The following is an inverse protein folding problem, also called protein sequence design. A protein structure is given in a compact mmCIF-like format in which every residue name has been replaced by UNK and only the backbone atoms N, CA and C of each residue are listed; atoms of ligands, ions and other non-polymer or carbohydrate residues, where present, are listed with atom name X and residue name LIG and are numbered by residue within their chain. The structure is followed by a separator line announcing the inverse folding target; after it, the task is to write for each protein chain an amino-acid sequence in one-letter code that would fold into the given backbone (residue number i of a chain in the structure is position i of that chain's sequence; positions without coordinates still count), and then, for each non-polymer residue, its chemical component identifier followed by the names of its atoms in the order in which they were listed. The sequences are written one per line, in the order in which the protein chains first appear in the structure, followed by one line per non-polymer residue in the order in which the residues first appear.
data_IF_368492589758
#
_entry.id   IF_368492589758
#
_cell.length_a   1.000
_cell.length_b   1.000
_cell.length_c   1.000
_cell.angle_alpha   90.00
_cell.angle_beta   90.00
_cell.angle_gamma   90.00
#
_symmetry.space_group_name_H-M   'P 1'
#
loop_
_entity.id
_entity.type
_entity.pdbx_description
1 polymer ?
#
# COMPACT_ATOMS: atom_id res chain seq x y z
N UNK A 1 6.33 15.11 9.24
CA UNK A 1 5.85 14.29 10.11
C UNK A 1 7.29 13.58 10.74
N UNK A 2 7.32 13.13 12.17
CA UNK A 2 8.27 12.50 12.73
C UNK A 2 9.67 11.94 11.81
N UNK A 3 8.85 11.09 10.82
CA UNK A 3 9.66 10.03 10.23
C UNK A 3 10.62 10.74 8.90
N UNK A 4 9.83 12.19 8.15
CA UNK A 4 10.10 12.84 7.32
C UNK A 4 11.92 13.50 7.96
N UNK A 5 12.05 13.66 9.24
CA UNK A 5 13.06 14.07 9.85
C UNK A 5 14.12 12.86 10.37
N UNK A 6 13.54 11.61 10.24
CA UNK A 6 14.54 10.55 10.38
C UNK A 6 14.18 9.28 9.67
N UNK A 7 15.19 9.73 7.85
CA UNK A 7 14.94 8.79 6.47
C UNK A 7 15.51 7.52 7.14
N UNK A 8 16.87 7.31 7.93
CA UNK A 8 17.12 5.95 8.42
C UNK A 8 16.16 5.00 8.93
N UNK A 9 15.21 5.47 9.80
CA UNK A 9 13.75 4.76 9.75
C UNK A 9 13.21 3.72 8.38
N UNK A 10 12.92 4.80 7.74
CA UNK A 10 12.41 4.36 6.05
C UNK A 10 13.48 3.57 5.59
N UNK A 11 14.31 3.69 5.73
CA UNK A 11 15.77 3.23 5.04
C UNK A 11 16.01 1.54 5.59
N UNK A 12 15.77 1.45 7.02
CA UNK A 12 15.81 -0.22 7.83
C UNK A 12 14.30 -0.71 7.60
N UNK A 13 13.21 0.24 7.81
CA UNK A 13 11.90 -0.79 7.22
C UNK A 13 11.97 -1.06 5.68
N UNK A 14 12.51 -0.17 4.51
CA UNK A 14 12.44 -0.95 3.32
C UNK A 14 13.04 -1.84 2.78
N UNK A 15 14.20 -1.60 3.48
CA UNK A 15 15.40 -2.57 3.24
C UNK A 15 15.14 -3.71 4.06
N UNK A 16 14.14 -4.64 5.58
CA UNK A 16 13.57 -5.40 5.75
C UNK A 16 12.71 -5.85 4.63
N UNK A 17 11.54 -5.22 4.43
CA UNK A 17 10.73 -5.48 3.57
C UNK A 17 11.68 -6.15 1.79
N UNK A 18 12.44 -5.25 1.44
CA UNK A 18 13.19 -5.87 0.17
C UNK A 18 14.26 -7.37 0.29
N UNK A 19 14.35 -7.53 1.41
CA UNK A 19 15.05 -8.59 1.98
C UNK A 19 14.26 -9.87 2.59
N UNK A 20 12.80 -9.53 2.86
CA UNK A 20 12.08 -10.68 2.67
C UNK A 20 11.31 -10.82 1.71
N UNK A 21 11.06 -9.92 0.77
CA UNK A 21 10.98 -10.35 -0.95
C UNK A 21 11.54 -11.27 -1.68
N UNK A 22 13.37 -11.62 -0.71
CA UNK A 22 13.96 -12.64 -1.76
C UNK A 22 13.72 -13.61 -1.38
N UNK A 23 12.71 -13.93 -0.02
CA UNK A 23 12.17 -15.14 0.58
C UNK A 23 10.99 -15.77 -0.20
N UNK A 24 11.23 -17.53 -0.81
CA UNK A 24 10.27 -17.95 -0.70
C UNK A 24 8.80 -18.01 0.12
N UNK A 25 7.62 -18.16 -0.33
CA UNK A 25 6.31 -18.50 0.10
C UNK A 25 6.07 -17.43 1.48
N UNK A 26 6.21 -15.71 1.23
CA UNK A 26 6.26 -14.69 1.80
C UNK A 26 4.64 -14.01 1.24
N UNK A 27 3.96 -13.04 1.97
CA UNK A 27 2.82 -12.01 1.71
C UNK A 27 3.77 -10.93 2.58
N UNK A 28 3.70 -10.08 1.82
CA UNK A 28 4.69 -8.76 2.08
C UNK A 28 3.34 -7.41 1.83
N UNK A 29 3.00 -6.96 2.80
CA UNK A 29 2.10 -5.55 3.30
C UNK A 29 2.87 -4.62 3.76
N UNK A 30 3.07 -3.50 3.00
CA UNK A 30 3.90 -2.21 3.00
C UNK A 30 3.18 -1.58 1.76
N UNK A 31 3.61 -0.09 2.25
CA UNK A 31 3.09 0.60 1.08
C UNK A 31 3.88 0.80 -0.12
N UNK A 32 5.39 0.40 -0.31
CA UNK A 32 6.51 -0.09 -1.00
C UNK A 32 6.71 -1.14 -1.47
N UNK A 33 5.64 -2.03 -0.71
CA UNK A 33 6.15 -3.89 -1.40
C UNK A 33 6.15 -4.12 -2.90
N UNK A 34 4.65 -3.67 -3.41
CA UNK A 34 4.76 -3.49 -4.99
C UNK A 34 5.92 -2.92 -5.68
N UNK A 35 6.57 -2.24 -5.27
CA UNK A 35 8.07 -1.67 -6.30
C UNK A 35 9.04 -2.45 -5.58
N UNK A 36 9.52 -3.10 -4.37
CA UNK A 36 10.62 -3.73 -4.02
C UNK A 36 10.32 -5.32 -4.23
N UNK A 37 9.13 -6.29 -4.35
CA UNK A 37 8.83 -6.99 -4.59
C UNK A 37 8.99 -7.46 -6.28
N UNK A 38 10.10 -7.38 -7.10
CA UNK A 38 9.69 -7.17 -8.37
C UNK A 38 9.59 -8.44 -8.53
N UNK A 39 10.12 -9.93 -8.08
CA UNK A 39 10.16 -10.81 -8.87
C UNK A 39 9.26 -11.53 -7.74
N UNK A 40 8.03 -10.63 -7.44
CA UNK A 40 6.98 -11.57 -6.91
C UNK A 40 5.54 -12.26 -7.92
N UNK A 41 5.21 -13.70 -7.49
CA UNK A 41 3.98 -14.14 -8.66
C UNK A 41 3.28 -12.86 -8.89
N UNK A 42 2.81 -12.34 -7.77
CA UNK A 42 1.98 -11.59 -8.25
C UNK A 42 2.32 -10.17 -7.33
N UNK A 43 1.80 -8.91 -7.59
CA UNK A 43 1.47 -7.58 -7.08
C UNK A 43 0.01 -6.94 -7.04
N UNK A 44 -0.26 -7.18 -5.89
CA UNK A 44 -2.17 -6.25 -6.17
C UNK A 44 -1.71 -5.14 -5.36
N UNK A 45 -2.36 -4.04 -5.69
CA UNK A 45 -2.83 -2.61 -5.35
C UNK A 45 -4.39 -2.81 -5.04
N UNK A 46 -4.57 -2.51 -3.37
CA UNK A 46 -5.84 -2.50 -3.02
C UNK A 46 -5.81 -0.36 -2.88
N UNK A 47 -7.44 -0.38 -3.54
CA UNK A 47 -7.60 1.05 -3.65
C UNK A 47 -8.98 1.13 -3.28
N UNK A 48 -9.26 2.93 -2.46
CA UNK A 48 -10.41 3.56 -2.83
C UNK A 48 -10.53 4.62 -3.25
N UNK A 49 -12.10 5.39 -3.20
CA UNK A 49 -11.97 6.88 -3.42
C UNK A 49 -11.06 7.18 -1.85
N UNK A 50 -10.72 8.53 -1.84
CA UNK A 50 -10.67 9.46 -0.97
C UNK A 50 -11.16 9.23 0.15
N UNK A 51 -12.68 9.68 -0.58
CA UNK A 51 -13.69 10.13 0.78
C UNK A 51 -14.12 8.89 1.59
N UNK A 52 -14.00 7.19 0.59
CA UNK A 52 -14.48 5.85 1.17
C UNK A 52 -13.23 6.18 2.16
N UNK A 53 -11.72 5.97 2.00
CA UNK A 53 -10.76 5.88 2.88
C UNK A 53 -11.06 6.50 4.18
N UNK A 54 -11.07 8.09 4.21
CA UNK A 54 -11.46 8.76 5.22
C UNK A 54 -12.38 8.13 6.15
N UNK A 55 -13.50 7.95 5.37
CA UNK A 55 -14.54 7.90 6.07
C UNK A 55 -14.74 6.47 7.22
N UNK A 56 -13.32 5.50 6.29
CA UNK A 56 -12.94 4.13 7.03
C UNK A 56 -12.13 4.71 8.56
N UNK A 57 -11.77 5.43 8.12
CA UNK A 57 -10.52 5.61 9.61
C UNK A 57 -11.45 6.83 10.06
N UNK A 58 -11.85 7.30 9.99
CA UNK A 58 -12.82 8.17 10.86
C UNK A 58 -13.77 7.09 11.65
N UNK A 59 -14.65 6.59 11.38
CA UNK A 59 -15.58 5.47 11.49
C UNK A 59 -14.25 5.09 12.38
N UNK A 60 -13.65 3.96 12.00
CA UNK A 60 -12.83 3.14 13.11
C UNK A 60 -12.43 3.95 14.07
N UNK A 61 -11.57 5.06 14.01
CA UNK A 61 -10.83 5.50 15.26
C UNK A 61 -11.80 6.83 15.91
N UNK A 62 -12.73 6.66 15.71
CA UNK A 62 -13.79 7.47 16.14
C UNK A 62 -13.21 9.14 15.95
N UNK A 63 -12.77 9.01 15.41
CA UNK A 63 -12.11 10.86 14.96
C UNK A 63 -13.52 11.83 14.34
N UNK A 64 -12.83 13.14 13.91
CA UNK A 64 -13.79 13.95 12.89
C UNK A 64 -13.09 13.73 11.16
N UNK A 65 -14.32 13.31 10.66
CA UNK A 65 -14.04 13.38 9.15
C UNK A 65 -13.24 14.28 8.29
N UNK A 66 -12.72 15.66 8.88
CA UNK A 66 -12.27 16.63 8.25
C UNK A 66 -10.92 16.63 8.81
N UNK A 67 -10.44 16.43 9.76
CA UNK A 67 -9.70 16.14 10.29
C UNK A 67 -8.66 14.75 9.72
N UNK A 68 -9.48 13.63 9.89
CA UNK A 68 -8.71 12.54 8.90
C UNK A 68 -8.67 12.78 7.83
N UNK A 69 -9.39 13.55 7.31
CA UNK A 69 -9.11 13.73 5.84
C UNK A 69 -7.74 14.77 5.61
N UNK A 70 -7.52 15.85 6.27
CA UNK A 70 -6.63 16.77 6.34
C UNK A 70 -5.37 15.60 6.42
N UNK A 71 -4.99 15.00 7.53
CA UNK A 71 -4.17 14.36 7.92
C UNK A 71 -3.92 13.09 6.61
N UNK A 72 -4.64 12.41 6.59
CA UNK A 72 -4.69 11.41 4.96
C UNK A 72 -3.98 12.25 3.88
N UNK A 73 -4.95 13.14 3.39
CA UNK A 73 -3.67 14.24 2.06
C UNK A 73 -2.67 14.54 3.01
N UNK A 74 -2.40 14.87 3.99
CA UNK A 74 -0.53 15.51 4.23
C UNK A 74 0.18 14.40 4.24
N UNK A 75 -0.18 13.05 4.39
CA UNK A 75 0.41 12.03 4.85
C UNK A 75 0.87 11.45 3.63
N UNK A 76 -0.46 11.50 2.53
CA UNK A 76 0.24 11.03 1.04
C UNK A 76 0.95 11.78 0.20
N UNK A 77 0.88 12.91 0.53
CA UNK A 77 1.93 14.16 -0.14
C UNK A 77 3.31 13.88 0.19
N UNK A 78 3.16 13.72 1.73
CA UNK A 78 4.71 13.66 2.62
C UNK A 78 5.61 12.39 2.10
N UNK A 79 4.39 11.18 2.12
CA UNK A 79 4.75 9.95 1.24
C UNK A 79 5.57 9.91 0.18
N UNK A 80 4.67 10.39 -0.76
CA UNK A 80 5.13 10.80 -2.70
C UNK A 80 5.85 11.66 -2.25
N UNK A 81 6.50 12.41 -1.95
CA UNK A 81 7.92 13.33 -1.85
C UNK A 81 9.13 12.51 -1.46
N UNK A 82 8.79 11.72 -0.42
CA UNK A 82 9.68 10.77 0.12
C UNK A 82 9.75 10.17 -0.46
N UNK A 83 9.01 9.24 -1.09
CA UNK A 83 10.07 7.98 -1.67
C UNK A 83 10.26 8.24 -3.09
N UNK A 84 10.09 9.55 -3.73
CA UNK A 84 10.80 9.99 -5.33
C UNK A 84 12.22 10.30 -5.00
N UNK A 85 12.36 11.32 -3.79
CA UNK A 85 13.72 11.58 -2.73
C UNK A 85 14.60 10.40 -2.42
N UNK A 86 13.80 9.36 -1.92
CA UNK A 86 14.86 8.10 -1.50
C UNK A 86 14.66 6.83 -2.59
N UNK A 87 14.21 6.76 -3.40
CA UNK A 87 13.54 5.43 -4.44
C UNK A 87 13.54 5.41 -5.68
N UNK A 88 13.57 7.05 -6.05
CA UNK A 88 13.42 7.41 -7.40
C UNK A 88 11.73 7.31 -7.78
N UNK A 89 10.86 6.78 -7.10
CA UNK A 89 9.64 5.79 -7.14
C UNK A 89 8.86 6.86 -7.56
N UNK A 90 7.70 7.30 -8.27
CA UNK A 90 6.69 7.82 -8.02
C UNK A 90 5.31 6.82 -8.03
N UNK A 91 4.37 7.32 -6.69
CA UNK A 91 3.58 6.21 -5.92
C UNK A 91 2.44 6.27 -7.44
N UNK A 92 2.65 7.23 -7.84
CA UNK A 92 1.13 7.32 -9.07
C UNK A 92 1.73 6.07 -10.14
N UNK A 93 2.68 6.06 -10.05
CA UNK A 93 2.49 4.76 -11.38
C UNK A 93 2.62 3.55 -10.86
N UNK A 94 1.11 3.00 -11.29
CA UNK A 94 0.48 1.49 -11.20
C UNK A 94 1.16 0.97 -11.92
N UNK A 95 1.88 1.32 -12.68
CA UNK A 95 2.33 -0.03 -13.93
C UNK A 95 2.70 -1.22 -13.22
N UNK A 96 3.63 -1.03 -12.14
CA UNK A 96 4.10 -1.93 -11.37
C UNK A 96 3.07 -2.92 -10.78
N UNK A 97 1.97 -3.01 -10.40
CA UNK A 97 1.01 -4.18 -9.99
C UNK A 97 0.41 -4.69 -10.98
N UNK A 98 0.20 -5.90 -11.05
CA UNK A 98 -0.35 -6.93 -12.22
C UNK A 98 -2.50 -6.99 -12.05
N UNK A 99 -2.34 -6.66 -10.20
CA UNK A 99 -3.84 -6.52 -10.12
C UNK A 99 -4.00 -4.88 -9.45
N UNK A 100 -5.35 -3.89 -9.98
CA UNK A 100 -5.49 -2.87 -9.05
C UNK A 100 -7.05 -2.84 -9.07
N UNK A 101 -7.53 -3.01 -7.80
CA UNK A 101 -8.89 -3.49 -6.76
C UNK A 101 -9.62 -2.22 -6.38
N UNK A 102 -10.84 -1.63 -6.49
CA UNK A 102 -11.27 -1.06 -5.97
C UNK A 102 -12.32 -1.69 -4.66
N UNK A 103 -11.52 -1.39 -3.41
CA UNK A 103 -11.93 -1.99 -2.04
C UNK A 103 -13.82 -1.07 -2.29
N UNK A 104 -14.00 -0.19 -2.56
CA UNK A 104 -15.22 0.42 -2.69
C UNK A 104 -16.59 -0.64 -2.88
N UNK A 105 -15.75 -1.54 -3.78
CA UNK A 105 -16.98 -2.17 -4.55
C UNK A 105 -17.27 -3.37 -4.17
N UNK A 106 -16.54 -3.93 -3.57
CA UNK A 106 -16.79 -5.08 -2.56
C UNK A 106 -16.74 -4.94 -1.65
N UNK A 107 -17.67 -6.21 -1.14
CA UNK A 107 -17.49 -6.41 0.91
C UNK A 107 -16.57 -7.14 0.98
N UNK A 108 -16.15 -7.60 2.32
CA UNK A 108 -15.24 -8.09 3.20
C UNK A 108 -14.80 -9.82 2.14
N UNK A 109 -16.19 -10.51 2.55
CA UNK A 109 -16.54 -12.09 2.00
C UNK A 109 -15.80 -11.58 0.26
N UNK A 110 -15.85 -10.77 -0.61
CA UNK A 110 -16.08 -10.80 -2.04
C UNK A 110 -14.49 -10.30 -2.38
N UNK A 111 -14.34 -9.84 -1.58
CA UNK A 111 -12.86 -9.82 -1.41
C UNK A 111 -11.59 -10.31 -1.14
N UNK A 112 -11.75 -11.38 0.03
CA UNK A 112 -11.05 -12.32 0.06
C UNK A 112 -11.47 -13.42 -1.05
N UNK A 113 -12.93 -13.41 -1.56
CA UNK A 113 -12.89 -14.61 -3.02
C UNK A 113 -11.71 -13.92 -3.61
N UNK A 114 -12.18 -12.70 -4.10
CA UNK A 114 -11.17 -12.39 -5.61
C UNK A 114 -9.86 -12.44 -5.37
N UNK A 115 -9.29 -12.00 -4.07
CA UNK A 115 -7.69 -12.36 -3.79
C UNK A 115 -7.59 -13.97 -4.01
N UNK A 116 -8.24 -14.45 -3.32
CA UNK A 116 -7.61 -16.54 -3.41
C UNK A 116 -7.83 -16.66 -5.00
N UNK A 117 -8.65 -16.38 -5.50
CA UNK A 117 -8.90 -16.56 -6.78
C UNK A 117 -7.79 -15.91 -7.94
N UNK A 118 -7.35 -14.52 -7.46
CA UNK A 118 -6.04 -14.44 -8.57
C UNK A 118 -4.73 -15.03 -8.06
N UNK A 119 -4.65 -15.54 -6.89
CA UNK A 119 -3.08 -15.98 -6.35
C UNK A 119 -3.67 -17.11 -6.92
N UNK A 120 -4.61 -18.45 -6.75
CA UNK A 120 -4.81 -19.35 -7.45
C UNK A 120 -4.34 -19.62 -8.67
N UNK A 121 -4.99 -18.59 -9.56
CA UNK A 121 -4.38 -18.75 -11.38
C UNK A 121 -3.05 -18.04 -11.22
N UNK A 122 -2.26 -17.46 -10.38
CA UNK A 122 -1.12 -17.15 -10.70
C UNK A 122 0.10 -18.46 -10.23
N UNK A 123 -0.31 -19.57 -8.85
CA UNK A 123 0.27 -20.51 -8.49
C UNK A 123 -0.14 -22.17 -9.75
N UNK A 124 -1.06 -21.85 -10.24
CA UNK A 124 -1.17 -23.04 -11.24
C UNK A 124 -0.29 -22.60 -12.34
#
# INVERSE_FOLDING_TARGET
SYVEDHPEIDRKMDGKIAREAEKDNVLLDARLAGWMAKDADIRILLTAPLEKRVQRISERDGRPYEEVKEETLAREESEKKRYRELYDIDVNDHSVFDLIINTEKFDQDQMIQLLEKAIKLVSE
#
